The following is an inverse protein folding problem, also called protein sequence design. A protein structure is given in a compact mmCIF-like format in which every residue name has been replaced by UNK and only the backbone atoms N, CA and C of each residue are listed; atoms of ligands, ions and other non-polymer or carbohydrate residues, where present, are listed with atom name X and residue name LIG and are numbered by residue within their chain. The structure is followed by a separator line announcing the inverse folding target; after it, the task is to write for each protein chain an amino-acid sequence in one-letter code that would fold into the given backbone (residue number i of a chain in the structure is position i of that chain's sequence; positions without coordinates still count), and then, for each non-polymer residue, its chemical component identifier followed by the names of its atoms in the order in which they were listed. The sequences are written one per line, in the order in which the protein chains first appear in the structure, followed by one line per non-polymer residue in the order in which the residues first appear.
data_IF_248497752106
#
_entry.id   IF_248497752106
#
_cell.length_a   1.000
_cell.length_b   1.000
_cell.length_c   1.000
_cell.angle_alpha   90.00
_cell.angle_beta   90.00
_cell.angle_gamma   90.00
#
_symmetry.space_group_name_H-M   'P 1'
#
loop_
_entity.id
_entity.type
_entity.pdbx_description
1 polymer ?
#
# COMPACT_ATOMS: atom_id res chain seq x y z
N UNK A 1 -5.35 10.06 -40.09
CA UNK A 1 -4.02 10.12 -39.19
C UNK A 1 -4.52 9.85 -37.84
N UNK A 2 -4.51 8.01 -37.84
CA UNK A 2 -4.86 7.39 -36.30
C UNK A 2 -3.84 7.16 -35.27
N UNK A 3 -4.62 8.60 -34.19
CA UNK A 3 -2.89 8.41 -33.22
C UNK A 3 -3.17 7.11 -32.51
N UNK A 4 -2.34 6.13 -32.87
CA UNK A 4 -2.28 4.78 -31.98
C UNK A 4 -2.10 5.66 -30.37
N UNK A 5 -2.71 5.25 -29.78
CA UNK A 5 -2.41 5.62 -28.15
C UNK A 5 -0.92 4.12 -27.74
N UNK A 6 -0.22 4.70 -27.98
CA UNK A 6 0.75 3.44 -27.35
C UNK A 6 0.78 3.50 -26.02
N UNK A 7 0.25 1.93 -25.54
CA UNK A 7 0.13 2.18 -23.71
C UNK A 7 1.65 2.25 -23.62
N UNK A 8 1.83 3.03 -22.48
CA UNK A 8 3.08 3.10 -21.44
C UNK A 8 3.88 2.12 -20.77
N UNK A 9 4.92 1.88 -21.10
CA UNK A 9 5.52 0.77 -20.64
C UNK A 9 5.45 0.63 -19.54
N UNK A 10 4.97 -1.04 -18.94
CA UNK A 10 5.18 -1.39 -17.40
C UNK A 10 6.25 -2.64 -17.65
N UNK A 11 7.40 -1.85 -16.22
CA UNK A 11 8.80 -2.43 -17.01
C UNK A 11 9.23 -2.86 -14.86
N UNK A 12 9.45 -4.12 -14.75
CA UNK A 12 9.92 -4.95 -13.76
C UNK A 12 11.51 -4.04 -13.43
N UNK A 13 11.50 -3.43 -12.34
CA UNK A 13 13.21 -3.46 -11.61
C UNK A 13 13.74 -4.05 -10.80
N UNK A 14 12.54 -5.06 -9.92
CA UNK A 14 13.58 -5.57 -9.21
C UNK A 14 12.58 -6.85 -8.89
N UNK A 15 13.22 -8.12 -8.01
CA UNK A 15 12.11 -8.97 -7.38
C UNK A 15 13.20 -9.91 -6.41
N UNK A 16 12.62 -10.21 -5.37
CA UNK A 16 12.69 -11.32 -4.45
C UNK A 16 11.72 -12.49 -4.13
N UNK A 17 12.29 -13.65 -3.97
CA UNK A 17 11.87 -14.47 -3.43
C UNK A 17 11.65 -15.12 -2.22
N UNK A 18 10.67 -15.29 -1.15
CA UNK A 18 10.47 -15.16 0.01
C UNK A 18 10.65 -16.50 0.26
N UNK A 19 10.79 -16.91 1.71
CA UNK A 19 10.89 -18.03 2.08
C UNK A 19 9.77 -19.27 1.55
N UNK A 20 8.60 -19.08 1.44
CA UNK A 20 7.17 -19.63 1.17
C UNK A 20 7.20 -19.97 -0.31
N UNK A 21 8.33 -19.17 -1.08
CA UNK A 21 8.70 -19.36 -2.83
C UNK A 21 7.66 -18.31 -3.35
N UNK A 22 7.26 -17.34 -2.78
CA UNK A 22 6.29 -16.65 -3.48
C UNK A 22 7.55 -15.58 -3.64
N UNK A 23 6.83 -14.61 -4.66
CA UNK A 23 7.59 -13.58 -5.24
C UNK A 23 7.10 -12.07 -4.64
N UNK A 24 8.17 -11.28 -4.37
CA UNK A 24 8.05 -10.10 -4.07
C UNK A 24 8.80 -9.12 -5.91
N UNK A 25 7.55 -8.22 -6.04
CA UNK A 25 8.31 -7.70 -7.21
C UNK A 25 8.00 -6.20 -7.19
N UNK A 26 9.14 -5.68 -7.84
CA UNK A 26 9.06 -3.86 -8.10
C UNK A 26 8.52 -3.51 -9.46
N UNK A 27 7.73 -3.00 -9.45
CA UNK A 27 7.93 -1.98 -10.98
C UNK A 27 7.36 -0.48 -11.04
N UNK A 28 7.63 -0.42 -12.09
CA UNK A 28 7.77 1.18 -12.62
C UNK A 28 6.77 1.64 -13.46
N UNK A 29 6.13 2.49 -14.01
CA UNK A 29 4.75 2.43 -14.93
C UNK A 29 4.26 4.19 -14.59
N UNK A 30 4.24 4.74 -15.59
CA UNK A 30 4.10 6.20 -15.88
C UNK A 30 4.68 7.26 -14.53
N UNK A 31 5.69 7.07 -14.25
CA UNK A 31 6.70 7.18 -13.18
C UNK A 31 6.33 7.06 -11.80
N UNK A 32 5.02 6.18 -11.87
CA UNK A 32 4.61 5.57 -10.36
C UNK A 32 5.53 4.11 -10.51
N UNK A 33 5.27 4.24 -8.70
CA UNK A 33 5.96 2.73 -8.45
C UNK A 33 5.00 1.94 -8.06
N UNK A 34 5.09 0.51 -8.13
CA UNK A 34 4.27 -0.28 -7.46
C UNK A 34 5.24 -1.70 -7.03
N UNK A 35 4.71 -1.93 -6.05
CA UNK A 35 5.07 -3.38 -5.15
C UNK A 35 4.06 -4.15 -5.13
N UNK A 36 4.47 -4.75 -5.90
CA UNK A 36 3.49 -6.55 -6.17
C UNK A 36 3.98 -7.78 -5.07
N UNK A 37 3.36 -8.53 -4.67
CA UNK A 37 3.59 -10.11 -3.95
C UNK A 37 2.71 -10.85 -5.08
N UNK A 38 3.66 -11.76 -5.50
CA UNK A 38 2.88 -13.37 -6.38
C UNK A 38 2.05 -12.47 -7.14
N UNK A 39 2.19 -11.05 -7.76
CA UNK A 39 1.53 -10.89 -9.14
C UNK A 39 0.81 -9.86 -8.71
N UNK A 40 0.11 -10.14 -7.19
CA UNK A 40 -1.28 -9.06 -6.96
C UNK A 40 -0.45 -7.69 -6.45
N UNK A 41 -0.71 -6.75 -7.04
CA UNK A 41 -0.59 -5.15 -6.64
C UNK A 41 -0.61 -4.74 -5.07
N UNK A 42 0.02 -5.13 -3.88
CA UNK A 42 -0.02 -4.64 -2.68
C UNK A 42 0.00 -3.16 -2.40
N UNK A 43 0.60 -2.39 -3.19
CA UNK A 43 1.09 -1.15 -2.97
C UNK A 43 1.50 -0.15 -3.96
N UNK A 44 0.70 0.99 -4.06
CA UNK A 44 2.02 2.18 -5.40
C UNK A 44 1.88 3.28 -4.69
N UNK A 45 2.47 3.97 -5.22
CA UNK A 45 3.20 5.72 -4.51
C UNK A 45 1.64 6.09 -5.32
N UNK A 46 0.95 5.51 -5.59
CA UNK A 46 -0.45 6.59 -6.12
C UNK A 46 -1.70 5.24 -4.99
N UNK A 47 -1.57 5.06 -4.79
CA UNK A 47 -2.68 3.97 -3.84
C UNK A 47 -2.41 3.32 -2.40
N UNK A 48 -2.64 4.19 -1.54
CA UNK A 48 -2.36 4.42 -0.03
C UNK A 48 -2.86 3.66 0.93
N UNK A 49 -3.99 2.52 0.05
CA UNK A 49 -4.87 1.61 0.78
C UNK A 49 -4.86 0.58 1.59
N UNK A 50 -3.35 0.59 1.62
CA UNK A 50 -2.94 -0.28 2.36
C UNK A 50 -2.91 0.40 4.21
N UNK A 51 -2.59 1.93 4.02
CA UNK A 51 -2.31 2.43 4.86
C UNK A 51 -3.79 2.89 5.60
N UNK A 52 -4.70 3.15 4.76
CA UNK A 52 -5.85 3.63 5.10
C UNK A 52 -6.71 2.30 5.73
N UNK A 53 -6.11 0.90 5.53
CA UNK A 53 -6.63 -0.46 6.07
C UNK A 53 -5.86 -0.29 7.70
N UNK A 54 -4.66 -0.12 7.35
CA UNK A 54 -3.97 0.00 8.83
C UNK A 54 -4.28 1.14 9.90
N UNK A 55 -4.80 2.02 8.95
CA UNK A 55 -5.11 3.17 10.33
C UNK A 55 -6.68 2.41 11.12
N UNK A 56 -7.36 2.12 9.75
CA UNK A 56 -9.01 1.73 9.99
C UNK A 56 -8.82 0.53 11.27
N UNK A 57 -7.90 -0.23 10.95
CA UNK A 57 -7.38 -1.22 12.18
C UNK A 57 -6.90 -1.14 13.22
N UNK A 58 -5.55 -0.31 13.15
CA UNK A 58 -5.06 0.51 14.47
C UNK A 58 -6.47 1.46 15.18
N UNK A 59 -7.18 1.99 14.65
CA UNK A 59 -7.55 3.12 15.79
C UNK A 59 -9.41 1.95 15.88
N UNK A 60 -9.20 1.14 15.91
CA UNK A 60 -10.92 0.70 16.04
C UNK A 60 -11.23 1.06 17.92
N UNK A 61 -10.06 0.61 18.39
CA UNK A 61 -10.55 1.08 20.03
C UNK A 61 -11.21 2.28 19.70
N UNK A 62 -10.55 3.39 19.04
CA UNK A 62 -11.12 4.43 19.08
C UNK A 62 -12.21 5.28 18.54
N UNK A 63 -13.30 4.20 17.95
CA UNK A 63 -14.32 4.56 17.03
C UNK A 63 -15.32 4.89 18.53
N UNK A 64 -16.04 6.06 17.97
CA UNK A 64 -17.61 6.52 18.75
C UNK A 64 -18.05 5.48 19.26
N UNK A 65 -18.64 5.36 20.67
CA UNK A 65 -19.73 4.58 20.92
C UNK A 65 -19.09 3.11 21.54
N UNK A 66 -17.77 2.71 21.25
CA UNK A 66 -17.52 1.50 21.35
C UNK A 66 -16.74 1.79 23.30
N UNK A 67 -17.48 0.39 23.76
CA UNK A 67 -16.97 0.93 25.16
C UNK A 67 -15.06 0.41 25.67
N UNK A 68 -14.57 0.08 24.79
CA UNK A 68 -13.44 0.19 25.31
C UNK A 68 -12.39 1.43 24.51
N UNK A 69 -13.33 2.42 24.45
CA UNK A 69 -12.89 3.95 24.17
C UNK A 69 -12.59 4.61 25.18
N UNK A 70 -11.57 4.66 25.49
CA UNK A 70 -10.77 5.76 26.06
C UNK A 70 -11.07 7.58 26.27
N UNK A 71 -11.48 7.89 27.43
CA UNK A 71 -12.37 9.03 27.23
C UNK A 71 -11.54 10.71 26.56
N UNK A 72 -9.60 10.05 26.57
CA UNK A 72 -9.06 10.88 26.02
C UNK A 72 -8.38 10.26 25.42
N UNK A 73 -8.45 9.89 24.09
CA UNK A 73 -7.60 9.33 22.65
C UNK A 73 -6.45 10.28 22.78
N UNK A 74 -5.27 9.37 22.88
CA UNK A 74 -3.99 9.98 22.52
C UNK A 74 -3.31 9.23 21.07
N UNK A 75 -3.06 10.42 19.56
CA UNK A 75 -2.33 9.56 18.60
C UNK A 75 -1.28 9.98 18.71
N UNK A 76 -0.10 9.29 18.63
CA UNK A 76 1.15 9.57 18.15
C UNK A 76 0.83 9.58 16.69
N UNK A 77 1.24 10.78 15.84
CA UNK A 77 1.38 10.93 14.21
C UNK A 77 3.02 10.94 13.96
N UNK A 78 3.26 9.81 13.41
CA UNK A 78 4.86 9.49 12.90
C UNK A 78 5.74 8.23 13.70
N UNK A 79 6.79 8.29 13.11
CA UNK A 79 7.52 7.17 13.81
C UNK A 79 8.84 7.66 14.11
N UNK A 80 8.80 8.08 15.12
CA UNK A 80 9.73 8.18 16.63
C UNK A 80 8.90 8.21 17.97
N UNK A 81 9.25 6.64 18.43
CA UNK A 81 9.19 6.15 19.87
C UNK A 81 10.61 5.80 20.17
#
# INVERSE_FOLDING_TARGET
MDKVLAMKPYVKLAESTMPDGTIYSLHKHDGKIYLKYNGFELMSTALTYSEQMLADYGCQALKEGKASRPSHPKVLIGGGG
#
